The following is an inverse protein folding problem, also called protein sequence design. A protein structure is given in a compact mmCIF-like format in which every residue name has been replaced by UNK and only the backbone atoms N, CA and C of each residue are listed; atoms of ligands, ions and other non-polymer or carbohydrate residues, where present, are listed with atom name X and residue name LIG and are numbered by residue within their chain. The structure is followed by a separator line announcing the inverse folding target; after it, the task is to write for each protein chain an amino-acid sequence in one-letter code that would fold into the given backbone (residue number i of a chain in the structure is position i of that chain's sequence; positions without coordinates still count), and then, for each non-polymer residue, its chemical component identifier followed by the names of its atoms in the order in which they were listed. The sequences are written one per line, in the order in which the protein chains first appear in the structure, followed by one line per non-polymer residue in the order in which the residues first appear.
data_IF_258822688723
#
_entry.id   IF_258822688723
#
_cell.length_a   1.000
_cell.length_b   1.000
_cell.length_c   1.000
_cell.angle_alpha   90.00
_cell.angle_beta   90.00
_cell.angle_gamma   90.00
#
_symmetry.space_group_name_H-M   'P 1'
#
loop_
_entity.id
_entity.type
_entity.pdbx_description
1 polymer ?
#
# COMPACT_ATOMS: atom_id res chain seq x y z
N UNK A 1 14.13 34.07 -2.12
CA UNK A 1 13.61 34.69 -0.87
C UNK A 1 13.75 34.31 -0.07
N UNK A 2 14.15 34.47 1.07
CA UNK A 2 13.95 34.20 2.88
C UNK A 2 12.71 34.42 3.27
N UNK A 3 11.80 33.30 3.62
CA UNK A 3 10.77 33.70 3.93
C UNK A 3 11.09 33.82 5.79
N UNK A 4 11.88 33.23 6.18
CA UNK A 4 12.04 33.53 7.40
C UNK A 4 12.68 34.92 7.79
N UNK A 5 13.49 35.43 7.42
CA UNK A 5 14.21 36.49 7.18
C UNK A 5 12.87 37.71 7.07
N UNK A 6 12.11 37.71 6.59
CA UNK A 6 10.69 38.22 6.10
C UNK A 6 9.83 38.30 7.59
N UNK A 7 9.25 36.99 7.80
CA UNK A 7 8.20 36.99 9.00
C UNK A 7 8.76 37.82 10.23
N UNK A 8 10.28 37.55 10.43
CA UNK A 8 11.17 38.00 11.60
C UNK A 8 11.25 39.48 11.71
N UNK A 9 11.26 40.12 10.31
CA UNK A 9 11.24 41.63 10.25
C UNK A 9 9.81 42.23 10.74
N UNK A 10 8.21 41.15 10.46
CA UNK A 10 7.24 41.22 10.61
C UNK A 10 6.84 40.99 11.96
N UNK A 11 7.73 40.77 12.86
CA UNK A 11 7.65 40.48 14.71
C UNK A 11 7.35 39.63 14.88
N UNK A 12 7.46 38.40 13.53
CA UNK A 12 7.38 36.66 14.22
C UNK A 12 8.38 36.38 14.89
N UNK A 13 8.18 35.63 15.97
CA UNK A 13 9.41 35.17 16.91
C UNK A 13 10.02 34.18 16.62
N UNK A 14 9.91 33.37 15.41
CA UNK A 14 10.74 32.77 14.82
C UNK A 14 10.26 30.80 14.96
N UNK A 15 11.24 29.92 14.64
CA UNK A 15 10.65 29.02 14.94
C UNK A 15 10.38 28.04 15.93
N UNK A 16 9.46 27.75 16.07
CA UNK A 16 8.61 26.84 17.34
C UNK A 16 7.66 27.99 17.56
N UNK A 17 7.61 29.01 17.29
CA UNK A 17 6.54 30.12 17.70
C UNK A 17 5.36 30.24 16.80
N UNK A 18 4.05 29.59 17.01
CA UNK A 18 2.97 30.32 15.95
C UNK A 18 3.19 31.79 15.42
N UNK A 19 2.43 31.82 13.96
CA UNK A 19 2.22 33.21 13.34
C UNK A 19 1.10 33.96 14.05
N UNK A 20 0.19 33.37 14.78
CA UNK A 20 -0.85 34.29 16.03
C UNK A 20 -0.10 35.08 16.91
N UNK A 21 -0.97 36.22 17.53
CA UNK A 21 -0.21 36.97 18.71
C UNK A 21 -0.67 36.16 20.27
N UNK A 22 -1.52 35.04 20.09
CA UNK A 22 -1.95 34.47 21.40
C UNK A 22 -0.84 33.37 21.59
N UNK A 23 -0.06 32.47 20.95
CA UNK A 23 0.48 31.28 20.86
C UNK A 23 -0.52 30.05 20.78
N UNK A 24 -1.81 30.05 20.46
CA UNK A 24 -2.45 29.16 19.95
C UNK A 24 -2.61 28.58 18.42
N UNK A 25 -2.01 29.07 17.49
CA UNK A 25 -1.92 28.70 16.33
C UNK A 25 -0.42 26.97 16.02
N UNK A 26 -0.72 26.39 15.04
CA UNK A 26 0.08 25.85 14.55
C UNK A 26 1.81 26.35 14.49
N UNK A 27 2.00 25.64 15.28
CA UNK A 27 3.45 25.79 15.39
C UNK A 27 4.59 25.04 14.33
N UNK A 28 4.11 24.24 13.88
CA UNK A 28 4.27 23.28 12.75
C UNK A 28 3.75 22.50 11.92
N UNK A 29 3.70 22.78 10.40
CA UNK A 29 2.30 22.42 9.47
C UNK A 29 2.54 21.31 9.86
N UNK A 30 1.29 21.11 9.14
CA UNK A 30 0.42 19.88 8.96
C UNK A 30 1.06 18.90 8.46
N UNK A 31 1.00 17.62 8.58
CA UNK A 31 1.29 16.86 7.69
C UNK A 31 -0.41 15.85 7.19
N UNK A 32 -0.15 16.21 6.01
CA UNK A 32 -1.31 15.46 5.42
C UNK A 32 -1.23 14.05 4.68
N UNK A 33 -1.60 13.40 4.88
CA UNK A 33 -1.93 12.13 4.40
C UNK A 33 -2.46 12.01 2.65
N UNK A 34 -1.19 12.06 1.55
CA UNK A 34 -1.38 11.53 0.41
C UNK A 34 -1.88 10.77 -0.09
N UNK A 35 -3.10 10.63 -1.00
CA UNK A 35 -3.63 9.35 -1.52
C UNK A 35 -2.80 9.48 -2.84
N UNK A 36 -2.05 8.10 -2.91
CA UNK A 36 -1.16 7.65 -4.30
C UNK A 36 -1.76 6.65 -5.03
N UNK A 37 -2.63 6.14 -4.27
CA UNK A 37 -3.64 5.01 -4.66
C UNK A 37 -4.53 5.30 -5.30
N UNK A 38 -5.34 3.90 -5.95
CA UNK A 38 -7.04 4.10 -6.24
C UNK A 38 -7.41 3.67 -6.08
N UNK A 39 -7.44 3.23 -4.32
CA UNK A 39 -7.85 2.25 -3.46
C UNK A 39 -9.21 3.01 -3.04
N UNK A 40 -10.33 2.31 -2.47
CA UNK A 40 -11.02 3.63 -1.35
C UNK A 40 -10.46 4.28 -0.50
N UNK A 41 -11.09 4.94 -0.15
CA UNK A 41 -10.89 5.74 1.25
C UNK A 41 -10.75 4.56 2.43
N UNK A 42 -9.70 4.89 2.82
CA UNK A 42 -9.95 3.47 4.36
C UNK A 42 -9.17 2.16 3.90
N UNK A 43 -9.06 1.86 2.63
CA UNK A 43 -8.34 0.73 2.38
C UNK A 43 -7.22 0.87 2.44
N UNK A 44 -6.40 -0.02 3.19
CA UNK A 44 -4.46 -0.19 3.30
C UNK A 44 -4.37 -0.93 1.80
N UNK A 45 -2.89 -0.19 1.44
CA UNK A 45 -2.48 -1.39 0.05
C UNK A 45 -2.07 -2.65 0.49
N UNK A 46 -2.70 -3.74 0.51
CA UNK A 46 -2.58 -5.05 1.08
C UNK A 46 -1.38 -5.74 0.34
N UNK A 47 -0.25 -5.92 0.20
CA UNK A 47 0.91 -6.43 0.00
C UNK A 47 0.79 -8.29 -0.34
N UNK A 48 -0.44 -8.14 0.04
CA UNK A 48 -0.56 -9.93 0.37
C UNK A 48 0.14 -10.90 -1.18
N UNK A 49 0.37 -10.35 -2.02
CA UNK A 49 0.99 -10.48 -3.34
C UNK A 49 2.13 -11.08 -3.12
N UNK A 50 3.14 -10.64 -2.51
CA UNK A 50 4.06 -11.13 -2.51
C UNK A 50 4.44 -12.28 -1.41
N UNK A 51 3.45 -12.35 -0.41
CA UNK A 51 3.75 -13.13 0.56
C UNK A 51 3.28 -15.16 0.07
N UNK A 52 2.53 -15.22 -1.00
CA UNK A 52 1.62 -16.31 -1.18
C UNK A 52 3.41 -16.97 -2.44
N UNK A 53 4.57 -16.59 -2.85
CA UNK A 53 5.70 -16.73 -3.94
C UNK A 53 6.66 -17.05 -2.71
N UNK A 54 6.56 -16.46 -2.02
CA UNK A 54 7.96 -16.11 -0.74
C UNK A 54 7.58 -17.95 0.18
N UNK A 55 6.32 -18.11 0.19
CA UNK A 55 5.74 -19.22 0.91
C UNK A 55 6.18 -20.39 -0.20
N UNK A 56 5.47 -20.71 -0.91
CA UNK A 56 5.44 -21.29 -2.04
C UNK A 56 7.15 -21.67 -2.02
N UNK A 57 8.20 -20.65 -2.64
CA UNK A 57 9.68 -20.99 -2.51
C UNK A 57 10.12 -21.85 -1.12
N UNK A 58 10.12 -21.33 -0.22
CA UNK A 58 10.57 -21.62 1.17
C UNK A 58 9.73 -23.33 1.21
N UNK A 59 8.90 -23.89 0.76
CA UNK A 59 7.91 -24.56 1.18
C UNK A 59 8.88 -25.91 -0.04
N UNK A 60 8.96 -25.02 -1.26
CA UNK A 60 10.15 -26.50 -2.46
C UNK A 60 11.75 -25.96 -2.02
N UNK A 61 12.14 -25.29 -0.88
CA UNK A 61 13.28 -25.44 -0.43
C UNK A 61 13.53 -26.66 0.33
N UNK A 62 12.42 -26.49 1.47
CA UNK A 62 12.29 -27.49 2.49
C UNK A 62 12.08 -29.43 2.01
N UNK A 63 11.00 -28.97 1.06
CA UNK A 63 11.32 -30.65 0.19
C UNK A 63 11.88 -31.15 -1.05
N UNK A 64 12.81 -29.89 -1.16
CA UNK A 64 13.85 -30.46 -2.02
C UNK A 64 14.81 -31.58 -0.98
N UNK A 65 15.10 -32.84 -2.10
CA UNK A 65 15.77 -33.98 -1.57
C UNK A 65 14.81 -34.95 -0.84
N UNK A 66 13.64 -34.70 -1.10
CA UNK A 66 13.26 -35.34 0.23
C UNK A 66 12.03 -36.50 -0.69
N UNK A 67 11.90 -36.29 -1.66
CA UNK A 67 10.65 -37.01 -2.81
C UNK A 67 9.38 -36.29 -2.26
N UNK A 68 8.72 -35.30 -1.91
CA UNK A 68 7.58 -35.18 -1.60
C UNK A 68 7.32 -33.94 -2.57
N UNK A 69 6.37 -34.52 -3.07
CA UNK A 69 5.86 -33.51 -4.42
C UNK A 69 5.36 -31.79 -3.72
N UNK A 70 6.01 -31.15 -4.04
CA UNK A 70 6.44 -29.70 -4.00
C UNK A 70 5.14 -28.96 -4.86
N UNK A 71 4.57 -27.39 -3.90
CA UNK A 71 3.31 -27.11 -4.11
C UNK A 71 3.71 -26.24 -5.76
N UNK A 72 4.81 -25.72 -6.08
CA UNK A 72 4.93 -25.62 -7.46
C UNK A 72 4.72 -26.85 -8.19
N UNK A 73 5.28 -27.80 -7.68
CA UNK A 73 4.94 -29.01 -8.46
C UNK A 73 3.77 -29.33 -8.94
N UNK A 74 2.82 -28.96 -7.90
CA UNK A 74 1.24 -29.40 -7.98
C UNK A 74 0.60 -28.19 -8.76
N UNK A 75 1.23 -26.76 -8.57
CA UNK A 75 0.69 -25.73 -9.27
C UNK A 75 1.21 -25.81 -11.03
N UNK A 76 2.22 -26.10 -10.98
CA UNK A 76 2.87 -27.06 -12.74
C UNK A 76 2.24 -27.72 -13.19
N UNK A 77 1.33 -28.59 -12.34
CA UNK A 77 0.41 -29.81 -13.10
C UNK A 77 -0.79 -29.75 -13.22
N UNK A 78 -1.51 -28.77 -12.19
CA UNK A 78 -3.15 -28.94 -12.14
C UNK A 78 -3.27 -27.30 -12.64
N UNK A 79 -2.55 -26.62 -12.17
CA UNK A 79 -2.83 -24.81 -12.91
C UNK A 79 -3.42 -24.54 -11.13
N UNK A 80 -2.87 -23.27 -10.81
CA UNK A 80 -3.62 -22.56 -9.71
C UNK A 80 -5.08 -22.60 -9.36
N UNK A 81 -5.96 -23.33 -9.35
CA UNK A 81 -7.44 -23.47 -9.64
C UNK A 81 -8.04 -22.23 -8.09
N UNK A 82 -7.11 -22.74 -6.87
CA UNK A 82 -7.66 -22.33 -5.55
C UNK A 82 -6.50 -22.13 -4.88
N UNK A 83 -6.31 -20.39 -4.96
CA UNK A 83 -5.50 -19.89 -4.02
C UNK A 83 -4.71 -18.98 -5.32
N UNK A 84 -4.59 -18.96 -6.37
CA UNK A 84 -3.70 -17.83 -7.63
C UNK A 84 -4.72 -16.43 -7.05
N UNK A 85 -3.74 -15.74 -7.61
CA UNK A 85 -4.15 -13.94 -7.49
C UNK A 85 -5.23 -13.56 -8.28
N UNK A 86 -5.83 -15.03 -9.64
CA UNK A 86 -7.12 -15.16 -10.00
C UNK A 86 -8.35 -15.66 -9.53
N UNK A 87 -7.95 -16.87 -8.30
CA UNK A 87 -8.81 -17.62 -7.79
C UNK A 87 -9.81 -17.37 -7.03
N UNK A 88 -9.81 -16.09 -6.76
CA UNK A 88 -11.30 -15.88 -6.29
C UNK A 88 -12.03 -14.65 -7.07
N UNK A 89 -11.74 -14.63 -8.12
CA UNK A 89 -12.36 -13.88 -9.32
C UNK A 89 -13.44 -14.57 -9.75
N UNK A 90 -14.74 -14.40 -9.23
CA UNK A 90 -16.14 -14.56 -9.97
C UNK A 90 -16.24 -14.42 -11.53
N UNK A 91 -16.68 -14.82 -12.67
CA UNK A 91 -17.43 -13.62 -13.53
C UNK A 91 -18.67 -13.33 -13.38
N UNK A 92 -18.50 -11.77 -13.92
CA UNK A 92 -19.65 -11.19 -13.26
C UNK A 92 -20.97 -11.47 -14.96
N UNK A 93 -22.02 -11.32 -14.35
CA UNK A 93 -22.84 -11.20 -15.47
C UNK A 93 -22.54 -10.25 -17.05
N UNK A 94 -22.58 -11.10 -17.78
CA UNK A 94 -22.72 -9.69 -19.00
C UNK A 94 -23.85 -8.65 -18.98
N UNK A 95 -23.60 -7.43 -19.17
CA UNK A 95 -24.72 -6.61 -19.26
C UNK A 95 -25.23 -6.68 -21.17
N UNK A 96 -26.29 -7.09 -21.19
CA UNK A 96 -26.88 -7.47 -22.85
C UNK A 96 -26.47 -5.77 -22.97
N UNK A 97 -26.01 -5.70 -24.11
CA UNK A 97 -26.32 -4.45 -24.89
C UNK A 97 -27.41 -4.10 -25.34
N UNK A 98 -27.52 -3.02 -25.19
CA UNK A 98 -28.96 -2.45 -25.78
C UNK A 98 -28.67 -1.88 -27.39
N UNK A 99 -29.37 -2.47 -28.29
CA UNK A 99 -29.19 -2.31 -29.69
C UNK A 99 -30.15 -1.41 -30.23
#
# INVERSE_FOLDING_TARGET
MDASAYLKSHGWRGSGYSLDHSDRGLKKPLLVSHKIDVLGVGKKKHNHSDQWWMRAFDETLKALGTGQTTTLDSIRKNGMNRGSLYGFFVRGEALQGTF
#
